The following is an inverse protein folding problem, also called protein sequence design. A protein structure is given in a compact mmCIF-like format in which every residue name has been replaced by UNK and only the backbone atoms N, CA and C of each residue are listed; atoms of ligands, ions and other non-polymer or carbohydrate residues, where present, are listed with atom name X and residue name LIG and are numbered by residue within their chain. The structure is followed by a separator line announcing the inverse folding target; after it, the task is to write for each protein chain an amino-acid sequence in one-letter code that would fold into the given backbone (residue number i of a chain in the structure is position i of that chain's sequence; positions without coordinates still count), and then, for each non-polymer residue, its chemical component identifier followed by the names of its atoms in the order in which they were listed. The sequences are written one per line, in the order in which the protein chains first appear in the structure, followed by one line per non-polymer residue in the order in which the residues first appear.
data_IF_193043005373
#
_entry.id   IF_193043005373
#
_cell.length_a   1.000
_cell.length_b   1.000
_cell.length_c   1.000
_cell.angle_alpha   90.00
_cell.angle_beta   90.00
_cell.angle_gamma   90.00
#
_symmetry.space_group_name_H-M   'P 1'
#
loop_
_entity.id
_entity.type
_entity.pdbx_description
1 polymer ?
#
# COMPACT_ATOMS: atom_id res chain seq x y z
N UNK A 1 -7.67 17.35 13.22
CA UNK A 1 -6.44 16.63 12.61
C UNK A 1 -5.56 15.42 13.99
N UNK A 2 -5.95 14.38 13.01
CA UNK A 2 -5.89 13.01 13.90
C UNK A 2 -4.27 12.82 13.82
N UNK A 3 -3.44 11.82 14.66
CA UNK A 3 -2.36 11.71 14.80
C UNK A 3 -1.71 11.33 13.62
N UNK A 4 -1.79 10.94 12.75
CA UNK A 4 -1.37 10.37 11.36
C UNK A 4 -1.12 11.81 10.40
N UNK A 5 -2.07 12.54 10.87
CA UNK A 5 -2.39 14.05 9.88
C UNK A 5 -1.02 15.06 10.63
N UNK A 6 -0.84 14.93 11.86
CA UNK A 6 0.15 15.72 12.87
C UNK A 6 1.81 14.97 12.75
N UNK A 7 1.94 13.68 12.36
CA UNK A 7 2.76 12.88 11.78
C UNK A 7 3.17 13.46 10.58
N UNK A 8 2.31 13.62 10.08
CA UNK A 8 2.92 14.00 8.48
C UNK A 8 3.72 16.01 8.04
N UNK A 9 3.49 16.18 9.22
CA UNK A 9 3.97 17.28 9.38
C UNK A 9 5.57 17.73 9.68
N UNK A 10 6.19 16.37 10.26
CA UNK A 10 7.53 16.26 10.37
C UNK A 10 8.17 15.32 10.07
N UNK A 11 7.50 14.32 9.31
CA UNK A 11 8.21 13.21 9.17
C UNK A 11 7.36 12.57 7.65
N UNK A 12 8.39 11.99 6.30
CA UNK A 12 7.61 11.16 5.73
C UNK A 12 7.02 9.84 6.02
N UNK A 13 5.91 9.93 6.20
CA UNK A 13 5.00 8.90 6.14
C UNK A 13 5.19 7.30 5.12
N UNK A 14 5.01 6.11 5.18
CA UNK A 14 5.07 5.71 4.05
C UNK A 14 4.26 4.53 4.73
N UNK A 15 3.68 3.89 3.25
CA UNK A 15 2.76 2.76 3.68
C UNK A 15 3.65 1.65 3.26
N UNK A 16 3.60 0.68 4.20
CA UNK A 16 4.21 -0.51 4.10
C UNK A 16 3.42 -2.43 3.49
N UNK A 17 2.53 -1.66 2.58
CA UNK A 17 1.63 -2.61 1.63
C UNK A 17 1.39 -3.14 0.07
N UNK A 18 1.71 -4.39 0.02
CA UNK A 18 0.88 -4.67 -1.43
C UNK A 18 -0.49 -3.76 -1.88
N UNK A 19 -1.46 -3.52 -0.87
CA UNK A 19 -2.52 -3.57 -1.18
C UNK A 19 -3.05 -1.63 -1.94
N UNK A 20 -3.34 -1.24 -3.38
CA UNK A 20 -3.32 -0.29 -3.51
C UNK A 20 -4.60 0.92 -3.10
N UNK A 21 -5.86 -0.31 -2.40
CA UNK A 21 -6.52 0.59 -1.55
C UNK A 21 -6.27 1.36 -0.26
N UNK A 22 -5.18 0.66 0.65
CA UNK A 22 -4.77 1.30 1.86
C UNK A 22 -4.50 2.18 1.32
N UNK A 23 -3.36 2.31 0.62
CA UNK A 23 -1.95 3.43 -0.34
C UNK A 23 -3.30 4.53 -0.53
N UNK A 24 -4.50 4.16 -1.43
CA UNK A 24 -5.22 5.34 -1.56
C UNK A 24 -5.95 5.90 -0.28
N UNK A 25 -6.63 5.45 0.52
CA UNK A 25 -7.31 6.03 1.62
C UNK A 25 -5.76 6.48 2.36
N UNK A 26 -4.73 6.64 2.51
CA UNK A 26 -3.90 7.20 3.84
C UNK A 26 -2.95 7.85 3.14
N UNK A 27 -3.20 7.98 1.52
CA UNK A 27 -2.15 9.11 1.27
C UNK A 27 -0.94 9.11 1.58
N UNK A 28 0.26 7.97 1.73
CA UNK A 28 1.33 8.38 2.01
C UNK A 28 2.44 8.76 0.78
N UNK A 29 3.35 9.66 1.65
CA UNK A 29 4.59 9.93 0.18
C UNK A 29 4.85 8.76 -0.36
N UNK A 30 5.54 7.53 0.23
CA UNK A 30 5.86 6.47 -0.61
C UNK A 30 5.29 5.26 0.47
N UNK A 31 5.55 3.95 -0.73
CA UNK A 31 4.96 2.58 -0.09
C UNK A 31 6.22 2.09 -0.35
N UNK A 32 6.09 0.85 0.70
CA UNK A 32 7.11 0.02 0.67
C UNK A 32 6.44 -1.41 0.49
N UNK A 33 7.53 -2.21 -0.51
CA UNK A 33 6.53 -3.86 -0.33
C UNK A 33 7.46 -4.54 -0.27
N UNK A 34 7.74 -5.85 -0.17
CA UNK A 34 8.81 -7.25 0.34
C UNK A 34 7.87 -8.43 -0.47
N UNK A 35 8.59 -9.33 -0.84
CA UNK A 35 7.43 -10.74 -1.20
C UNK A 35 6.49 -10.69 -0.30
N UNK A 36 6.41 -11.24 0.87
CA UNK A 36 5.65 -11.74 2.02
C UNK A 36 4.10 -10.35 1.44
N UNK A 37 4.39 -9.31 1.32
CA UNK A 37 3.12 -8.34 1.45
C UNK A 37 2.54 -8.31 -0.50
N UNK A 38 3.71 -8.57 -1.27
CA UNK A 38 2.95 -9.04 -2.81
C UNK A 38 2.36 -10.29 -2.98
N UNK A 39 3.26 -11.52 -2.50
CA UNK A 39 2.12 -12.69 -1.78
C UNK A 39 0.86 -12.37 -1.35
N UNK A 40 0.57 -11.65 -0.37
CA UNK A 40 -0.65 -11.62 0.28
C UNK A 40 -1.49 -10.40 -0.44
N UNK A 41 -1.30 -9.50 -1.22
CA UNK A 41 -1.61 -8.78 -1.98
C UNK A 41 -2.22 -9.92 -3.30
N UNK A 42 -1.45 -10.80 -3.65
CA UNK A 42 -2.16 -11.48 -4.87
C UNK A 42 -3.25 -12.30 -4.51
N UNK A 43 -3.16 -12.53 -3.11
CA UNK A 43 -4.33 -13.31 -2.85
C UNK A 43 -5.83 -12.65 -3.21
N UNK A 44 -6.12 -11.73 -3.03
CA UNK A 44 -7.12 -10.88 -3.01
C UNK A 44 -7.61 -10.44 -4.46
N UNK A 45 -9.15 -11.33 -4.79
CA UNK A 45 -9.68 -11.24 -6.15
C UNK A 45 -9.49 -9.96 -6.75
N UNK A 46 -9.75 -8.62 -6.25
CA UNK A 46 -9.99 -7.88 -7.15
C UNK A 46 -8.44 -7.28 -7.86
N UNK A 47 -7.10 -7.95 -7.30
CA UNK A 47 -6.06 -8.14 -7.84
C UNK A 47 -5.67 -9.20 -8.99
N UNK A 48 -6.01 -10.23 -9.31
CA UNK A 48 -6.46 -11.03 -10.29
C UNK A 48 -6.02 -10.48 -11.06
N UNK A 49 -6.54 -9.67 -11.96
CA UNK A 49 -6.45 -9.19 -13.41
C UNK A 49 -4.95 -8.89 -13.33
N UNK A 50 -3.82 -8.25 -12.45
CA UNK A 50 -2.88 -7.89 -12.46
C UNK A 50 -1.67 -8.92 -12.42
N UNK A 51 -2.50 -10.22 -12.22
CA UNK A 51 -1.60 -11.43 -11.92
C UNK A 51 -1.64 -11.99 -13.60
N UNK A 52 -2.98 -11.60 -14.10
CA UNK A 52 -3.32 -12.35 -15.16
C UNK A 52 -2.75 -11.85 -16.83
N UNK A 53 -2.33 -10.84 -16.42
CA UNK A 53 -1.06 -9.99 -17.22
C UNK A 53 -0.12 -10.21 -17.23
N UNK A 54 0.71 -10.61 -16.60
CA UNK A 54 2.03 -11.07 -16.06
C UNK A 54 2.21 -12.73 -16.28
N UNK A 55 1.24 -13.10 -16.53
CA UNK A 55 1.35 -14.62 -16.64
C UNK A 55 1.10 -15.19 -17.87
#
# INVERSE_FOLDING_TARGET
MNQLEQLKQFTKVVADTGDFETIREFKPQDATTNPSLIFSATQKEQYGHLLEEVL
#
